data_IF_268690595789
#
_entry.id   IF_268690595789
#
_cell.length_a   1.000
_cell.length_b   1.000
_cell.length_c   1.000
_cell.angle_alpha   90.00
_cell.angle_beta   90.00
_cell.angle_gamma   90.00
#
_symmetry.space_group_name_H-M   'P 1'
#
loop_
_entity.id
_entity.type
_entity.pdbx_description
1 polymer ?
#
# COMPACT_ATOMS: atom_id res chain seq x y z
N UNK A 1 0.07 -34.87 -14.48
CA UNK A 1 0.74 -33.66 -15.22
C UNK A 1 0.46 -32.18 -14.62
N UNK A 2 0.39 -32.06 -13.04
CA UNK A 2 0.27 -30.82 -12.34
C UNK A 2 1.49 -30.41 -11.99
N UNK A 3 2.40 -31.01 -11.37
CA UNK A 3 3.74 -31.44 -10.83
C UNK A 3 4.79 -30.58 -11.66
N UNK A 4 4.99 -30.54 -12.88
CA UNK A 4 6.06 -30.00 -13.59
C UNK A 4 5.80 -29.09 -13.58
N UNK A 5 4.44 -28.21 -13.71
CA UNK A 5 4.03 -26.74 -14.17
C UNK A 5 4.39 -26.09 -12.57
N UNK A 6 4.17 -26.43 -11.71
CA UNK A 6 4.34 -26.45 -10.38
C UNK A 6 6.22 -26.19 -9.64
N UNK A 7 7.05 -27.01 -10.73
CA UNK A 7 8.23 -27.26 -10.59
C UNK A 7 8.90 -26.29 -11.13
N UNK A 8 8.90 -25.97 -12.89
CA UNK A 8 9.12 -25.39 -13.66
C UNK A 8 9.15 -24.00 -13.20
N UNK A 9 7.72 -23.45 -12.35
CA UNK A 9 7.35 -22.07 -11.90
C UNK A 9 8.45 -22.14 -10.64
N UNK A 10 8.96 -23.10 -9.84
CA UNK A 10 9.65 -22.98 -8.53
C UNK A 10 11.25 -22.48 -9.00
N UNK A 11 11.77 -23.48 -10.27
CA UNK A 11 12.99 -23.18 -10.70
C UNK A 11 13.08 -21.62 -11.60
N UNK A 12 11.82 -21.14 -11.83
CA UNK A 12 12.07 -19.69 -12.70
C UNK A 12 12.32 -18.71 -11.96
N UNK A 13 11.26 -19.11 -10.30
CA UNK A 13 11.62 -18.28 -8.91
C UNK A 13 13.25 -18.65 -8.83
N UNK A 14 13.56 -19.61 -8.46
CA UNK A 14 15.23 -19.94 -7.65
C UNK A 14 16.33 -19.00 -9.18
N UNK A 15 15.75 -19.11 -10.29
CA UNK A 15 16.67 -18.97 -10.97
C UNK A 15 16.60 -17.21 -11.14
N UNK A 16 15.61 -16.85 -10.79
CA UNK A 16 15.36 -15.17 -10.97
C UNK A 16 15.92 -14.31 -9.77
N UNK A 17 16.06 -15.20 -8.52
CA UNK A 17 16.75 -14.80 -7.23
C UNK A 17 18.36 -15.20 -8.05
N UNK A 18 18.85 -16.24 -8.36
CA UNK A 18 20.49 -15.89 -8.61
C UNK A 18 20.68 -14.61 -9.50
N UNK A 19 19.63 -14.32 -10.50
CA UNK A 19 20.29 -13.71 -10.79
C UNK A 19 19.86 -12.02 -10.71
N UNK A 20 19.73 -12.07 -9.46
CA UNK A 20 19.72 -10.91 -8.27
C UNK A 20 20.72 -10.45 -8.44
N UNK A 21 21.29 -9.22 -8.78
CA UNK A 21 22.45 -8.78 -8.23
C UNK A 21 22.48 -7.78 -7.37
N UNK A 22 23.23 -6.98 -6.94
CA UNK A 22 23.17 -5.87 -5.62
C UNK A 22 22.45 -4.60 -6.02
N UNK A 23 22.77 -3.97 -7.51
CA UNK A 23 22.16 -3.23 -7.83
C UNK A 23 20.41 -3.16 -8.52
N UNK A 24 19.93 -4.54 -8.34
CA UNK A 24 18.95 -4.79 -8.33
C UNK A 24 17.85 -4.76 -6.96
N UNK A 25 18.81 -5.20 -6.04
CA UNK A 25 18.34 -4.88 -4.54
C UNK A 25 18.80 -3.52 -4.00
N UNK A 26 19.30 -2.71 -4.46
CA UNK A 26 19.08 -1.41 -4.44
C UNK A 26 17.86 -0.50 -4.59
N UNK A 27 17.62 -1.13 -6.15
CA UNK A 27 16.13 -0.50 -7.15
C UNK A 27 15.18 -1.02 -5.71
N UNK A 28 15.44 -2.56 -5.40
CA UNK A 28 13.86 -2.74 -4.85
C UNK A 28 13.66 -2.15 -3.35
N UNK A 29 15.04 -1.63 -2.86
CA UNK A 29 14.98 -0.93 -1.49
C UNK A 29 14.42 0.26 -1.72
N UNK A 30 14.95 0.91 -2.89
CA UNK A 30 14.84 2.41 -3.34
C UNK A 30 12.97 2.41 -3.53
N UNK A 31 12.55 1.41 -3.77
CA UNK A 31 10.94 1.25 -4.32
C UNK A 31 10.39 0.88 -3.10
N UNK A 32 10.78 0.30 -1.87
CA UNK A 32 9.79 -0.07 -1.08
C UNK A 32 9.89 1.33 -0.15
N UNK A 33 10.73 1.94 0.02
CA UNK A 33 11.24 3.22 0.54
C UNK A 33 10.21 4.13 0.47
N UNK A 34 9.93 4.30 -1.38
CA UNK A 34 9.11 5.16 -1.62
C UNK A 34 7.55 5.18 -1.35
N UNK A 35 7.40 3.55 -1.59
CA UNK A 35 5.86 3.30 -1.34
C UNK A 35 5.74 3.32 0.41
N UNK A 36 6.33 3.30 1.22
CA UNK A 36 6.79 3.72 2.46
C UNK A 36 6.10 5.26 2.79
N UNK A 37 7.13 6.21 2.37
CA UNK A 37 6.69 7.29 2.44
C UNK A 37 5.61 8.10 1.77
N UNK A 38 4.94 7.04 0.58
CA UNK A 38 3.60 7.98 -0.16
C UNK A 38 2.33 7.63 0.49
N UNK A 39 2.80 6.17 1.57
CA UNK A 39 1.82 5.62 2.60
C UNK A 39 1.62 6.52 3.51
N UNK A 40 2.94 7.15 4.13
CA UNK A 40 2.73 7.97 5.09
C UNK A 40 2.47 9.31 4.67
N UNK A 41 2.19 10.14 3.60
CA UNK A 41 1.84 11.08 3.34
C UNK A 41 0.37 10.92 2.93
N UNK A 42 -0.04 10.11 2.79
CA UNK A 42 -1.54 8.92 2.42
C UNK A 42 -2.30 9.58 3.84
N UNK A 43 -1.71 8.76 4.98
CA UNK A 43 -2.11 8.38 6.57
C UNK A 43 -1.77 9.52 7.28
N UNK A 44 -0.88 11.03 6.54
CA UNK A 44 -0.90 12.37 7.03
C UNK A 44 -2.31 12.70 7.07
N UNK A 45 -2.81 12.82 5.27
CA UNK A 45 -3.82 13.61 4.68
C UNK A 45 -5.07 12.88 5.71
N UNK A 46 -5.11 11.77 5.78
CA UNK A 46 -6.47 10.59 6.55
C UNK A 46 -6.15 11.32 7.93
N UNK A 47 -5.40 11.66 8.47
CA UNK A 47 -5.60 11.97 9.50
C UNK A 47 -5.96 13.66 9.74
N UNK A 48 -5.12 14.28 8.72
CA UNK A 48 -5.71 15.59 8.62
C UNK A 48 -7.03 16.07 8.60
N UNK A 49 -7.55 14.79 7.47
CA UNK A 49 -9.23 15.17 7.09
C UNK A 49 -9.76 14.83 8.43
N UNK A 50 -9.28 14.47 9.48
CA UNK A 50 -10.15 13.37 10.67
C UNK A 50 -10.57 12.47 10.47
N UNK A 51 -10.25 11.43 10.09
CA UNK A 51 -10.04 9.99 10.01
C UNK A 51 -9.53 9.04 11.04
N UNK A 52 -9.65 8.03 11.39
CA UNK A 52 -9.22 7.25 13.04
C UNK A 52 -9.82 8.24 14.17
N UNK A 53 -10.71 9.18 14.22
CA UNK A 53 -11.62 9.49 15.39
C UNK A 53 -13.28 8.67 15.23
N UNK A 54 -13.80 8.68 16.41
CA UNK A 54 -15.26 8.57 16.26
C UNK A 54 -15.94 9.47 16.79
N UNK A 55 -16.48 9.84 16.11
CA UNK A 55 -17.72 11.15 15.92
C UNK A 55 -18.79 10.97 16.35
N UNK A 56 -19.85 11.47 17.42
CA UNK A 56 -21.00 11.30 17.25
C UNK A 56 -21.80 12.18 16.44
N UNK A 57 -22.29 12.54 15.50
CA UNK A 57 -22.91 13.54 15.08
C UNK A 57 -24.61 13.32 15.05
N UNK A 58 -25.02 14.68 15.45
CA UNK A 58 -27.28 14.13 16.34
C UNK A 58 -27.50 15.09 15.29
N UNK A 59 -27.34 16.13 14.45
CA UNK A 59 -27.51 16.64 13.62
C UNK A 59 -27.45 16.61 12.24
N UNK A 60 -28.93 15.83 11.48
CA UNK A 60 -28.48 15.50 9.95
C UNK A 60 -28.01 16.48 8.84
N UNK A 61 -27.94 17.91 9.17
CA UNK A 61 -27.60 18.83 7.96
C UNK A 61 -25.68 18.80 8.43
N UNK A 62 -25.57 18.45 9.60
CA UNK A 62 -24.00 18.64 10.12
C UNK A 62 -22.99 17.21 9.61
N UNK A 63 -23.96 16.30 9.84
CA UNK A 63 -23.26 14.73 9.32
C UNK A 63 -22.81 14.81 7.71
N UNK A 64 -24.02 15.62 7.01
CA UNK A 64 -23.67 15.87 5.27
C UNK A 64 -22.60 16.34 5.10
N UNK A 65 -22.43 17.54 5.74
CA UNK A 65 -21.02 18.76 5.97
C UNK A 65 -19.98 17.92 6.08
N UNK A 66 -19.97 17.12 7.41
CA UNK A 66 -18.70 16.55 7.74
C UNK A 66 -18.00 15.59 6.73
N UNK A 67 -19.26 14.99 5.94
CA UNK A 67 -18.97 14.01 5.44
C UNK A 67 -18.72 14.08 3.61
N UNK A 68 -18.92 15.72 3.60
CA UNK A 68 -18.56 15.94 2.19
C UNK A 68 -17.33 16.85 2.50
N UNK A 69 -16.75 16.85 3.42
CA UNK A 69 -15.56 17.24 3.80
C UNK A 69 -14.40 16.16 3.91
N UNK A 70 -14.56 14.98 3.90
CA UNK A 70 -13.79 14.18 4.59
C UNK A 70 -13.58 12.75 3.33
N UNK A 71 -14.56 13.78 1.98
CA UNK A 71 -15.01 12.38 0.75
C UNK A 71 -13.86 13.18 0.02
N UNK A 72 -13.00 14.46 -0.25
CA UNK A 72 -11.93 14.64 -0.85
C UNK A 72 -10.49 14.44 -1.23
#
# INVERSE_FOLDING_TARGET
MGYKCSEDKLDEEIAALDRLDLDNLEVLRERRLQQMKKMVEQWSCWISLGHGEYTKIFSKKDFFSTTRSKAR
#
